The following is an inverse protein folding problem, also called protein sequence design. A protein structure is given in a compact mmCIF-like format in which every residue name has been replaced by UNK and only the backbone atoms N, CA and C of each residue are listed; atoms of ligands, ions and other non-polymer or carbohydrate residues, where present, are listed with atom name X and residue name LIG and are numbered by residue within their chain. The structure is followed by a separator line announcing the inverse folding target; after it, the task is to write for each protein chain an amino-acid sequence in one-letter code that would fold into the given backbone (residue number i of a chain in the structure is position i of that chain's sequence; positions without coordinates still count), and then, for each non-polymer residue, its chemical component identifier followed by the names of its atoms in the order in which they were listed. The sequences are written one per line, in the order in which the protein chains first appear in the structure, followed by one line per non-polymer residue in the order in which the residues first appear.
data_IF_588937217845
#
_entry.id   IF_588937217845
#
_cell.length_a   1.000
_cell.length_b   1.000
_cell.length_c   1.000
_cell.angle_alpha   90.00
_cell.angle_beta   90.00
_cell.angle_gamma   90.00
#
_symmetry.space_group_name_H-M   'P 1'
#
loop_
_entity.id
_entity.type
_entity.pdbx_description
1 polymer ?
#
# COMPACT_ATOMS: atom_id res chain seq x y z
N UNK A 1 12.73 34.13 -26.57
CA UNK A 1 12.52 33.24 -25.66
C UNK A 1 13.21 31.86 -25.47
N UNK A 2 14.38 31.43 -25.37
CA UNK A 2 14.91 29.91 -25.19
C UNK A 2 13.76 29.32 -23.73
N UNK A 3 12.86 28.65 -24.53
CA UNK A 3 12.14 27.63 -23.41
C UNK A 3 13.00 26.57 -22.26
N UNK A 4 13.06 26.96 -21.64
CA UNK A 4 13.80 26.13 -20.53
C UNK A 4 13.00 25.16 -20.52
N UNK A 5 13.26 23.91 -20.22
CA UNK A 5 12.27 22.73 -20.14
C UNK A 5 11.70 22.77 -18.32
N UNK A 6 10.46 23.37 -18.13
CA UNK A 6 10.01 23.31 -16.99
C UNK A 6 9.76 21.72 -16.16
N UNK A 7 10.40 21.45 -15.46
CA UNK A 7 10.72 19.57 -14.98
C UNK A 7 9.64 19.94 -13.80
N UNK A 8 8.46 19.47 -14.48
CA UNK A 8 7.34 19.57 -12.93
C UNK A 8 7.34 18.10 -12.24
N UNK A 9 7.73 18.13 -11.09
CA UNK A 9 8.00 16.68 -10.31
C UNK A 9 6.72 16.07 -9.96
N UNK A 10 5.77 17.25 -9.67
CA UNK A 10 4.55 16.77 -9.73
C UNK A 10 3.60 17.67 -10.41
N UNK A 11 2.00 16.38 -10.68
CA UNK A 11 0.98 17.03 -11.60
C UNK A 11 -0.13 16.88 -10.95
N UNK A 12 -0.92 17.85 -10.67
CA UNK A 12 -2.02 17.48 -9.83
C UNK A 12 -3.05 18.06 -10.35
N UNK A 13 -4.12 17.58 -10.33
CA UNK A 13 -5.81 17.65 -10.65
C UNK A 13 -6.37 18.56 -9.84
N UNK A 14 -7.19 19.06 -9.42
CA UNK A 14 -8.26 19.21 -8.38
C UNK A 14 -9.52 19.36 -9.03
N UNK A 15 -10.25 18.85 -8.38
CA UNK A 15 -11.80 18.63 -8.66
C UNK A 15 -12.95 18.77 -7.96
N UNK A 16 -13.66 19.96 -7.71
CA UNK A 16 -14.88 19.25 -6.88
C UNK A 16 -16.05 18.26 -7.76
N UNK A 17 -15.76 17.96 -8.64
CA UNK A 17 -16.71 17.17 -9.05
C UNK A 17 -16.17 15.38 -9.50
N UNK A 18 -16.75 14.51 -8.43
CA UNK A 18 -16.27 12.84 -8.54
C UNK A 18 -16.48 12.44 -10.16
N UNK A 19 -17.28 13.09 -10.90
CA UNK A 19 -17.57 12.43 -12.33
C UNK A 19 -16.71 13.22 -13.20
N UNK A 20 -15.88 11.95 -13.78
CA UNK A 20 -14.86 12.45 -14.87
C UNK A 20 -15.39 11.89 -16.23
N UNK A 21 -15.29 12.46 -17.32
CA UNK A 21 -15.32 12.09 -18.53
C UNK A 21 -13.84 10.98 -19.15
N UNK A 22 -14.55 9.96 -19.57
CA UNK A 22 -13.52 8.68 -20.35
C UNK A 22 -12.03 9.49 -20.72
N UNK A 23 -12.64 10.54 -22.05
CA UNK A 23 -11.52 11.48 -22.63
C UNK A 23 -10.41 12.23 -21.31
N UNK A 24 -10.84 12.61 -20.52
CA UNK A 24 -9.92 13.20 -19.23
C UNK A 24 -9.27 12.28 -18.21
N UNK A 25 -10.02 11.14 -18.20
CA UNK A 25 -9.34 10.38 -17.55
C UNK A 25 -8.61 9.50 -18.31
N UNK A 26 -8.57 9.21 -19.88
CA UNK A 26 -7.63 8.70 -20.79
C UNK A 26 -6.33 10.03 -20.69
N UNK A 27 -6.62 10.91 -20.64
CA UNK A 27 -5.32 12.05 -21.00
C UNK A 27 -4.66 12.25 -19.27
N UNK A 28 -5.10 11.85 -18.06
CA UNK A 28 -4.81 12.10 -17.17
C UNK A 28 -3.75 10.74 -16.85
N UNK A 29 -4.11 9.43 -17.20
CA UNK A 29 -3.92 8.12 -17.51
C UNK A 29 -2.40 8.00 -18.22
N UNK A 30 -1.87 8.64 -19.22
CA UNK A 30 -0.84 8.43 -20.37
C UNK A 30 -0.18 9.79 -20.12
N UNK A 31 -0.08 10.54 -19.14
CA UNK A 31 0.27 11.44 -18.83
C UNK A 31 2.16 10.77 -18.21
N UNK A 32 3.24 11.63 -18.21
CA UNK A 32 4.41 10.90 -17.83
C UNK A 32 5.07 12.27 -16.88
N UNK A 33 5.55 12.80 -15.82
CA UNK A 33 5.10 12.20 -14.78
C UNK A 33 3.41 12.02 -14.82
N UNK A 34 2.57 10.93 -13.88
CA UNK A 34 1.92 10.79 -13.80
C UNK A 34 0.50 12.20 -12.89
N UNK A 35 -0.44 12.62 -13.57
CA UNK A 35 -1.23 13.25 -12.98
C UNK A 35 -1.80 12.75 -11.74
N UNK A 36 -1.56 13.39 -10.24
CA UNK A 36 -2.43 13.22 -9.31
C UNK A 36 -3.52 13.92 -9.61
N UNK A 37 -4.79 12.77 -9.10
CA UNK A 37 -6.14 13.42 -8.68
C UNK A 37 -6.39 13.74 -7.18
N UNK A 38 -7.00 15.05 -7.06
CA UNK A 38 -7.71 15.22 -5.77
C UNK A 38 -8.85 15.93 -5.75
N UNK A 39 -10.09 14.72 -5.69
CA UNK A 39 -11.66 14.95 -5.47
C UNK A 39 -12.09 15.77 -3.98
N UNK A 40 -13.58 15.74 -4.05
CA UNK A 40 -13.94 16.68 -2.73
C UNK A 40 -13.84 15.75 -1.62
N UNK A 41 -13.98 14.48 -1.85
CA UNK A 41 -13.74 13.58 -0.95
C UNK A 41 -12.43 13.84 0.04
N UNK A 42 -11.38 13.67 -1.09
CA UNK A 42 -9.75 13.64 -0.55
C UNK A 42 -9.51 14.97 0.14
N UNK A 43 -10.27 16.18 -0.69
CA UNK A 43 -10.19 17.65 0.25
C UNK A 43 -10.80 17.03 1.65
N UNK A 44 -12.12 16.82 1.88
CA UNK A 44 -12.86 16.56 3.04
C UNK A 44 -12.04 15.36 3.80
N UNK A 45 -11.77 14.34 3.37
CA UNK A 45 -10.52 13.56 4.36
C UNK A 45 -9.58 14.22 4.84
N UNK A 46 -9.12 14.67 4.03
CA UNK A 46 -7.00 15.60 4.41
C UNK A 46 -7.49 16.09 5.50
N UNK A 47 -6.13 15.87 6.41
CA UNK A 47 -5.77 16.24 8.10
C UNK A 47 -5.63 17.42 8.08
N UNK A 48 -6.58 18.40 7.30
CA UNK A 48 -6.62 19.93 7.40
C UNK A 48 -7.95 20.38 7.78
N UNK A 49 -7.70 21.36 8.85
CA UNK A 49 -8.53 22.14 9.40
C UNK A 49 -9.28 23.58 8.74
N UNK A 50 -9.77 23.35 7.90
CA UNK A 50 -10.41 23.96 6.69
C UNK A 50 -10.57 25.89 7.25
N UNK A 51 -11.46 25.76 8.42
CA UNK A 51 -11.59 26.84 9.44
C UNK A 51 -10.61 27.55 10.17
N UNK A 52 -9.03 26.85 9.92
CA UNK A 52 -8.01 27.40 10.76
C UNK A 52 -7.48 28.39 8.80
N UNK A 53 -7.73 27.66 7.85
CA UNK A 53 -7.07 28.23 6.21
C UNK A 53 -8.05 29.27 5.99
N UNK A 54 -9.24 29.47 6.34
CA UNK A 54 -10.28 30.62 6.00
C UNK A 54 -9.73 31.90 6.79
N UNK A 55 -9.21 31.44 8.23
CA UNK A 55 -8.73 32.13 9.27
C UNK A 55 -7.63 32.81 9.03
N UNK A 56 -6.74 32.29 7.93
CA UNK A 56 -5.35 32.61 7.05
C UNK A 56 -4.27 32.17 8.34
N UNK A 57 -4.42 30.97 8.83
CA UNK A 57 -3.80 29.84 9.18
C UNK A 57 -2.75 28.80 8.02
N UNK A 58 -1.57 28.93 8.14
CA UNK A 58 -1.42 28.12 6.86
C UNK A 58 0.00 27.40 7.75
N UNK A 59 0.27 26.37 6.65
CA UNK A 59 1.14 25.01 7.14
C UNK A 59 0.94 24.55 7.67
N UNK A 60 1.44 23.95 8.87
CA UNK A 60 1.33 22.92 9.99
C UNK A 60 0.19 23.30 11.15
N UNK A 61 -0.18 25.05 11.35
CA UNK A 61 -0.96 25.37 11.88
C UNK A 61 -2.21 25.58 11.50
N UNK A 62 -2.38 24.77 10.42
CA UNK A 62 -3.25 24.01 9.67
C UNK A 62 -4.29 23.07 9.65
N UNK A 63 -2.95 22.30 9.84
CA UNK A 63 -3.05 20.77 10.09
C UNK A 63 -4.33 20.32 11.58
N UNK A 64 -4.86 19.45 11.17
CA UNK A 64 -5.01 18.24 12.63
C UNK A 64 -4.40 18.07 13.53
N UNK A 65 -4.74 17.73 14.77
CA UNK A 65 -3.68 17.13 15.37
C UNK A 65 -3.23 15.74 14.92
N UNK A 66 -2.32 15.50 14.62
CA UNK A 66 -2.29 14.10 14.70
C UNK A 66 -2.61 12.86 15.96
N UNK A 67 -3.58 11.72 15.25
CA UNK A 67 -3.54 10.47 16.31
C UNK A 67 -2.78 9.81 17.42
N UNK A 68 -2.57 9.88 18.29
CA UNK A 68 -2.25 9.00 19.46
C UNK A 68 -2.51 7.64 19.39
N UNK A 69 -1.76 6.53 19.71
CA UNK A 69 -2.08 5.31 19.62
C UNK A 69 -2.68 5.05 21.34
N UNK A 70 -3.72 4.24 21.05
CA UNK A 70 -4.64 3.92 22.10
C UNK A 70 -3.43 2.52 22.98
N UNK A 71 -4.09 2.62 24.33
CA UNK A 71 -3.16 1.64 24.86
C UNK A 71 -2.99 0.01 24.39
N UNK A 72 -4.28 -0.51 23.69
CA UNK A 72 -4.17 -1.26 23.08
C UNK A 72 -3.30 -1.59 21.96
N UNK A 73 -2.90 -0.61 21.56
CA UNK A 73 -2.23 -0.44 19.90
C UNK A 73 -0.61 0.03 20.31
N UNK A 74 -0.29 0.83 21.65
CA UNK A 74 0.73 0.62 21.99
C UNK A 74 1.53 -0.34 22.57
N UNK A 75 0.21 -1.25 23.11
CA UNK A 75 0.96 -2.67 23.62
C UNK A 75 1.39 -3.40 22.51
N UNK A 76 0.71 -3.50 21.12
CA UNK A 76 0.99 -4.39 20.12
C UNK A 76 2.30 -3.71 18.88
N UNK A 77 2.29 -2.64 19.51
CA UNK A 77 3.60 -1.69 18.99
C UNK A 77 4.68 -2.18 19.41
N UNK A 78 4.55 -2.23 21.00
CA UNK A 78 5.57 -2.63 22.05
C UNK A 78 6.15 -4.09 21.70
N UNK A 79 5.06 -5.18 21.47
CA UNK A 79 5.51 -6.27 20.98
C UNK A 79 5.90 -6.77 20.21
N UNK A 80 5.67 -5.58 19.03
CA UNK A 80 6.11 -5.91 17.62
C UNK A 80 7.83 -5.28 17.45
N UNK A 81 7.80 -4.29 18.37
CA UNK A 81 9.33 -3.98 18.57
C UNK A 81 10.45 -5.05 18.88
N UNK A 82 9.80 -5.93 20.00
CA UNK A 82 10.66 -6.93 20.49
C UNK A 82 10.70 -8.28 19.64
N UNK A 83 9.34 -8.73 19.07
CA UNK A 83 9.29 -9.57 18.03
C UNK A 83 10.24 -9.93 16.87
N UNK A 84 10.50 -8.14 15.96
CA UNK A 84 11.26 -8.05 15.14
C UNK A 84 13.08 -7.80 15.13
N UNK A 85 12.76 -7.62 16.56
CA UNK A 85 14.63 -7.81 16.82
C UNK A 85 15.22 -9.22 16.31
N UNK A 86 14.98 -10.21 16.30
CA UNK A 86 14.90 -11.49 16.05
C UNK A 86 14.12 -12.65 15.27
N UNK A 87 13.42 -11.67 14.82
CA UNK A 87 12.34 -12.73 13.78
C UNK A 87 11.86 -11.89 12.64
N UNK A 88 11.77 -12.37 11.86
CA UNK A 88 11.32 -11.86 10.11
C UNK A 88 9.89 -11.86 10.03
N UNK A 89 8.98 -12.80 10.42
CA UNK A 89 7.68 -12.84 10.34
C UNK A 89 7.27 -12.67 11.58
N UNK A 90 6.16 -12.16 11.14
CA UNK A 90 5.16 -11.27 12.47
C UNK A 90 3.75 -11.34 11.95
N UNK A 91 2.87 -11.89 13.06
CA UNK A 91 1.49 -11.99 13.10
C UNK A 91 0.49 -10.75 13.68
N UNK A 92 -0.34 -9.22 13.30
CA UNK A 92 -1.15 -8.67 14.28
C UNK A 92 -2.27 -9.11 13.92
N UNK A 93 -3.32 -9.51 14.90
CA UNK A 93 -4.28 -9.72 15.03
C UNK A 93 -5.07 -8.31 15.80
N UNK A 94 -6.16 -8.28 15.35
CA UNK A 94 -6.21 -6.72 15.89
C UNK A 94 -8.20 -6.96 15.34
N UNK A 95 -8.87 -6.76 15.87
CA UNK A 95 -10.71 -6.89 15.52
C UNK A 95 -10.98 -5.85 14.83
N UNK A 96 -11.80 -5.66 13.86
CA UNK A 96 -12.42 -4.94 13.06
C UNK A 96 -12.74 -3.71 13.30
N UNK A 97 -12.26 -2.33 13.03
CA UNK A 97 -12.64 -1.28 13.98
C UNK A 97 -11.37 -0.40 14.98
N UNK A 98 -10.80 -1.11 14.74
CA UNK A 98 -9.36 -1.27 16.30
C UNK A 98 -7.75 -0.61 15.47
N UNK A 99 -7.75 -0.07 14.63
CA UNK A 99 -6.87 0.73 14.36
C UNK A 99 -6.07 -0.03 13.86
N UNK A 100 -6.15 -0.98 13.00
CA UNK A 100 -4.68 -1.88 12.47
C UNK A 100 -4.32 -0.92 11.55
N UNK A 101 -4.39 -0.39 10.53
CA UNK A 101 -3.97 0.85 9.37
C UNK A 101 -3.11 1.10 10.17
N UNK A 102 -4.01 2.54 11.12
CA UNK A 102 -3.26 2.62 11.91
C UNK A 102 -2.00 2.55 12.88
N UNK A 103 -2.50 1.17 13.32
CA UNK A 103 -0.91 0.67 14.31
C UNK A 103 0.05 0.45 13.78
N UNK A 104 -0.45 -0.45 12.21
CA UNK A 104 0.69 -0.55 11.36
C UNK A 104 2.08 0.45 10.75
N UNK A 105 0.86 1.63 10.50
CA UNK A 105 1.80 2.80 10.12
C UNK A 105 2.63 3.33 11.30
N UNK A 106 2.60 3.16 12.72
CA UNK A 106 3.18 3.61 13.93
C UNK A 106 4.38 2.80 14.17
N UNK A 107 3.99 1.19 13.88
CA UNK A 107 5.20 0.13 13.96
C UNK A 107 6.37 0.67 12.74
N UNK A 108 5.58 0.60 11.47
CA UNK A 108 6.62 0.74 10.79
C UNK A 108 7.74 2.13 10.89
N UNK A 109 7.29 3.28 11.32
CA UNK A 109 7.54 4.33 11.47
C UNK A 109 8.99 4.24 12.60
N UNK A 110 7.89 3.29 14.15
CA UNK A 110 9.26 3.28 14.92
C UNK A 110 10.62 2.22 14.16
N UNK A 111 9.88 0.91 13.64
CA UNK A 111 11.13 -0.41 13.32
C UNK A 111 11.66 0.56 12.14
N UNK A 112 11.68 1.50 11.30
CA UNK A 112 12.47 1.73 10.48
C UNK A 112 12.76 3.05 10.89
N UNK A 113 12.46 3.75 11.62
CA UNK A 113 13.00 5.32 11.95
C UNK A 113 12.84 6.17 11.05
N UNK A 114 11.45 6.08 10.73
CA UNK A 114 10.95 7.20 9.51
C UNK A 114 11.49 6.64 8.35
N UNK A 115 12.40 5.90 8.12
CA UNK A 115 12.86 6.14 6.66
C UNK A 115 12.65 4.30 6.42
N UNK A 116 12.72 4.38 5.34
CA UNK A 116 12.59 2.99 4.30
C UNK A 116 11.60 2.31 3.29
N UNK A 117 11.61 1.49 2.77
CA UNK A 117 10.94 1.10 1.58
C UNK A 117 9.71 -0.12 1.99
N UNK A 118 8.67 0.52 2.05
CA UNK A 118 7.32 -0.89 2.46
C UNK A 118 6.43 -0.99 1.67
N UNK A 119 6.21 -2.44 1.24
CA UNK A 119 5.39 -3.01 0.67
C UNK A 119 4.18 -2.97 0.86
N UNK A 120 2.60 -2.43 1.23
CA UNK A 120 1.57 -2.80 1.70
C UNK A 120 0.33 -3.67 0.94
N UNK A 121 0.23 -4.97 0.67
CA UNK A 121 -0.38 -5.59 0.16
C UNK A 121 -2.12 -5.45 0.74
N UNK A 122 -2.81 -5.67 0.09
CA UNK A 122 -4.66 -5.56 0.01
C UNK A 122 -5.31 -6.02 -0.84
N UNK A 123 -6.31 -6.83 -0.40
CA UNK A 123 -7.13 -7.61 -1.11
C UNK A 123 -8.39 -6.57 -2.61
N UNK A 124 -8.12 -5.52 -1.93
CA UNK A 124 -9.06 -5.29 -2.94
C UNK A 124 -8.85 -3.49 -3.32
N UNK A 125 -8.74 -2.62 -4.41
CA UNK A 125 -8.47 -1.51 -4.98
C UNK A 125 -9.38 -0.53 -4.03
N UNK A 126 -10.21 -1.04 -3.23
CA UNK A 126 -11.16 -0.26 -2.18
C UNK A 126 -10.21 0.05 -0.94
N UNK A 127 -10.04 -0.70 -0.28
CA UNK A 127 -8.47 -0.97 0.65
C UNK A 127 -7.14 -0.24 0.54
N UNK A 128 -7.05 -0.43 -0.92
CA UNK A 128 -6.00 0.32 -1.53
C UNK A 128 -6.12 1.95 -0.81
N UNK A 129 -6.98 1.89 -1.45
CA UNK A 129 -7.33 3.86 -1.24
C UNK A 129 -7.48 4.34 0.08
N UNK A 130 -7.82 3.43 0.95
CA UNK A 130 -8.41 3.67 2.83
C UNK A 130 -7.31 3.47 3.17
N UNK A 131 -6.70 2.66 2.94
CA UNK A 131 -5.04 2.20 3.20
C UNK A 131 -3.70 3.77 3.09
N UNK A 132 -3.92 3.96 1.88
CA UNK A 132 -3.42 4.89 1.29
C UNK A 132 -3.37 6.21 1.90
N UNK A 133 -4.75 6.45 1.76
CA UNK A 133 -5.55 8.10 2.94
C UNK A 133 -4.71 7.81 4.09
N UNK A 134 -5.51 6.70 4.98
CA UNK A 134 -5.09 6.54 6.35
C UNK A 134 -3.67 6.97 6.54
N UNK A 135 -2.77 6.26 6.00
CA UNK A 135 -1.15 6.35 6.36
C UNK A 135 -0.97 7.77 5.54
N UNK A 136 -1.65 8.60 4.93
CA UNK A 136 -0.97 10.04 4.11
C UNK A 136 -1.21 11.20 5.19
N UNK A 137 -2.27 10.85 5.94
CA UNK A 137 -3.06 11.39 6.71
C UNK A 137 -2.31 11.86 7.97
N UNK A 138 -2.12 10.20 8.80
CA UNK A 138 -1.13 10.10 10.07
C UNK A 138 0.13 10.11 9.70
N UNK A 139 0.57 9.82 9.27
CA UNK A 139 1.98 9.68 9.07
C UNK A 139 3.12 11.47 9.65
N UNK A 140 4.34 10.62 9.87
CA UNK A 140 5.13 11.86 11.64
C UNK A 140 6.07 12.90 10.01
N UNK A 141 5.69 12.05 8.83
CA UNK A 141 6.68 12.49 7.84
C UNK A 141 5.86 12.05 6.37
N UNK A 142 5.84 13.20 5.82
CA UNK A 142 5.18 13.18 4.58
C UNK A 142 5.48 11.92 3.45
N UNK A 143 4.49 10.33 3.41
CA UNK A 143 4.91 9.52 2.81
C UNK A 143 5.17 9.96 1.37
N UNK A 144 5.63 8.90 0.23
CA UNK A 144 6.11 8.57 -0.89
C UNK A 144 5.02 7.69 -1.37
N UNK A 145 3.88 7.84 -2.06
CA UNK A 145 3.47 6.29 -2.81
C UNK A 145 3.24 6.66 -4.14
N UNK A 146 3.52 4.61 -3.79
CA UNK A 146 3.27 4.31 -5.63
C UNK A 146 2.24 3.46 -5.37
N UNK A 147 1.12 3.52 -6.41
CA UNK A 147 -0.08 2.85 -6.17
C UNK A 147 -0.01 1.52 -7.67
N UNK A 148 -0.13 0.44 -6.99
CA UNK A 148 0.55 -0.40 -8.16
C UNK A 148 -1.24 -1.42 -7.87
N UNK A 149 -2.36 -1.25 -8.50
CA UNK A 149 -2.87 -2.14 -9.42
C UNK A 149 -3.59 -2.12 -10.80
N UNK A 150 -4.41 -3.01 -11.30
CA UNK A 150 -5.01 -3.37 -12.23
C UNK A 150 -6.42 -2.39 -12.46
N UNK A 151 -6.45 -1.62 -13.96
CA UNK A 151 -8.04 -0.37 -13.33
C UNK A 151 -9.05 -1.76 -13.54
N UNK A 152 -9.67 -1.75 -12.86
CA UNK A 152 -11.28 -2.59 -12.53
C UNK A 152 -11.90 -2.58 -13.82
N UNK A 153 -12.10 -1.29 -14.83
CA UNK A 153 -12.85 -1.41 -15.91
C UNK A 153 -12.24 -2.68 -17.04
N UNK A 154 -11.07 -3.07 -17.20
CA UNK A 154 -10.53 -4.44 -17.88
C UNK A 154 -11.09 -5.57 -17.61
N UNK A 155 -11.52 -5.47 -16.24
CA UNK A 155 -11.42 -6.55 -15.45
C UNK A 155 -12.87 -7.12 -15.24
N UNK A 156 -14.20 -6.24 -15.77
CA UNK A 156 -15.42 -6.29 -15.57
C UNK A 156 -15.95 -7.60 -15.91
N UNK A 157 -15.14 -8.60 -16.53
CA UNK A 157 -15.98 -10.01 -16.41
C UNK A 157 -15.79 -11.12 -15.20
N UNK A 158 -14.44 -10.82 -14.94
CA UNK A 158 -14.19 -11.31 -13.22
C UNK A 158 -14.95 -10.74 -12.58
N UNK A 159 -15.03 -9.72 -12.27
CA UNK A 159 -15.02 -8.76 -10.75
C UNK A 159 -17.07 -9.01 -10.76
N UNK A 160 -17.35 -9.72 -11.64
CA UNK A 160 -19.23 -9.48 -11.04
C UNK A 160 -19.66 -10.77 -9.63
N UNK A 161 -19.07 -11.30 -9.98
CA UNK A 161 -18.72 -12.80 -8.37
C UNK A 161 -18.63 -12.29 -7.04
N UNK A 162 -17.27 -10.92 -6.80
CA UNK A 162 -16.98 -11.18 -5.70
C UNK A 162 -17.58 -9.82 -5.61
N UNK A 163 -17.86 -9.06 -6.60
CA UNK A 163 -18.27 -7.17 -5.84
C UNK A 163 -19.41 -6.91 -5.75
N UNK A 164 -20.39 -7.35 -4.88
CA UNK A 164 -22.33 -6.75 -4.74
C UNK A 164 -22.24 -6.02 -4.17
N UNK A 165 -20.96 -5.11 -3.69
CA UNK A 165 -21.37 -3.73 -2.61
C UNK A 165 -20.81 -3.06 -2.98
N UNK A 166 -19.84 -2.38 -4.27
CA UNK A 166 -19.21 -1.02 -4.57
C UNK A 166 -19.73 -0.64 -6.08
N UNK A 167 -20.31 -0.06 -6.48
CA UNK A 167 -20.99 0.82 -7.23
C UNK A 167 -20.01 2.28 -7.42
N UNK A 168 -19.01 2.44 -7.91
CA UNK A 168 -18.13 3.54 -7.92
C UNK A 168 -16.59 3.13 -8.37
N UNK A 169 -16.19 3.70 -9.58
CA UNK A 169 -14.42 3.88 -9.90
C UNK A 169 -13.60 4.75 -8.74
N UNK A 170 -13.57 3.52 -8.08
CA UNK A 170 -12.42 4.52 -6.81
C UNK A 170 -11.58 5.06 -7.25
N UNK A 171 -11.59 6.62 -6.93
CA UNK A 171 -10.51 7.62 -7.38
C UNK A 171 -9.61 7.31 -6.28
N UNK A 172 -8.10 7.19 -7.38
CA UNK A 172 -7.18 6.91 -6.06
C UNK A 172 -6.50 8.10 -6.33
N UNK A 173 -6.14 8.76 -5.15
CA UNK A 173 -5.49 10.22 -4.70
C UNK A 173 -4.26 10.20 -5.04
N UNK A 174 -3.46 9.15 -5.61
CA UNK A 174 -1.98 8.53 -6.27
C UNK A 174 -2.43 7.67 -7.91
N UNK A 175 -1.79 8.16 -8.50
CA UNK A 175 -2.61 7.05 -10.05
C UNK A 175 -1.48 5.78 -9.80
N UNK A 176 -2.78 5.17 -10.46
CA UNK A 176 -2.20 3.54 -10.00
C UNK A 176 -1.79 3.31 -11.51
N UNK A 177 -0.73 2.11 -11.34
CA UNK A 177 0.16 1.90 -11.99
C UNK A 177 0.18 0.75 -12.16
N UNK A 178 0.47 -0.54 -13.60
CA UNK A 178 1.29 -1.84 -13.78
C UNK A 178 1.83 -1.62 -14.40
N UNK A 179 2.68 -0.92 -15.16
CA UNK A 179 3.83 -1.10 -16.13
C UNK A 179 4.96 -0.36 -14.90
N UNK A 180 5.37 -1.86 -15.31
CA UNK A 180 7.11 -1.61 -14.80
C UNK A 180 8.32 -0.81 -14.42
N UNK A 181 8.09 -0.32 -15.93
CA UNK A 181 9.12 0.46 -15.90
C UNK A 181 8.89 2.50 -15.30
N UNK A 182 7.50 2.26 -15.58
CA UNK A 182 6.96 3.21 -14.81
C UNK A 182 6.98 3.39 -13.14
N UNK A 183 6.86 2.11 -12.85
CA UNK A 183 7.12 1.69 -11.43
C UNK A 183 8.32 2.08 -10.74
N UNK A 184 9.30 1.87 -11.64
CA UNK A 184 11.00 1.79 -11.36
C UNK A 184 11.43 3.15 -11.59
N UNK A 185 11.03 4.08 -12.04
CA UNK A 185 11.34 5.38 -12.23
C UNK A 185 11.23 6.43 -11.11
N UNK A 186 9.77 6.00 -10.60
CA UNK A 186 8.87 6.56 -9.44
C UNK A 186 9.90 6.27 -8.38
N UNK A 187 9.94 5.04 -7.74
CA UNK A 187 11.25 4.34 -6.97
C UNK A 187 12.57 4.75 -7.10
N UNK A 188 12.95 4.97 -7.93
CA UNK A 188 14.47 5.42 -7.97
C UNK A 188 14.40 7.27 -7.76
N UNK A 189 13.42 7.74 -8.36
CA UNK A 189 12.80 9.20 -7.72
C UNK A 189 12.57 9.29 -6.08
N UNK A 190 12.25 8.46 -5.47
CA UNK A 190 12.16 8.61 -4.50
C UNK A 190 13.15 7.76 -3.55
N UNK A 191 14.61 7.32 -3.71
CA UNK A 191 15.35 6.73 -3.50
C UNK A 191 16.09 7.63 -2.29
N UNK A 192 16.26 8.76 -2.21
CA UNK A 192 16.31 9.61 -1.15
C UNK A 192 15.59 10.56 -0.28
N UNK A 193 14.63 10.08 -0.49
CA UNK A 193 13.34 10.48 0.32
C UNK A 193 13.87 10.44 1.80
N UNK A 194 13.35 11.68 2.40
CA UNK A 194 13.42 11.68 4.09
C UNK A 194 12.46 11.32 4.99
N UNK A 195 11.72 10.09 4.25
CA UNK A 195 10.43 9.73 4.99
C UNK A 195 10.55 8.47 4.22
N UNK A 196 9.53 7.21 4.66
CA UNK A 196 8.82 6.04 3.91
C UNK A 196 8.31 6.38 2.80
N UNK A 197 8.94 5.48 1.85
CA UNK A 197 8.52 5.06 0.32
C UNK A 197 7.71 3.86 0.59
N UNK A 198 5.94 4.12 0.18
CA UNK A 198 5.55 2.88 0.01
C UNK A 198 4.74 2.74 -0.65
N UNK A 199 4.76 1.19 -1.36
CA UNK A 199 4.19 0.67 -2.37
C UNK A 199 3.03 0.11 -1.98
N UNK A 200 2.08 0.75 -2.47
CA UNK A 200 0.48 0.31 -2.09
C UNK A 200 0.17 -0.86 -3.36
N UNK A 201 -0.36 -1.85 -3.25
CA UNK A 201 -0.41 -2.92 -4.13
C UNK A 201 -1.56 -3.96 -3.57
N UNK A 202 -2.52 -4.32 -4.43
CA UNK A 202 -3.40 -5.48 -4.72
C UNK A 202 -2.68 -6.44 -4.56
N UNK A 203 -3.00 -7.75 -4.02
CA UNK A 203 -2.70 -9.01 -4.14
C UNK A 203 -2.93 -9.14 -5.92
N UNK A 204 -3.54 -9.22 -6.22
CA UNK A 204 -3.79 -9.65 -7.70
C UNK A 204 -2.67 -9.00 -8.47
N UNK A 205 -2.42 -7.84 -8.12
CA UNK A 205 -0.95 -6.97 -8.92
C UNK A 205 0.34 -7.71 -8.62
N UNK A 206 0.80 -8.54 -7.79
CA UNK A 206 1.77 -9.05 -7.35
C UNK A 206 3.12 -9.17 -8.57
N UNK A 207 2.43 -9.73 -9.74
CA UNK A 207 3.64 -10.28 -10.63
C UNK A 207 4.47 -8.52 -11.03
N UNK A 208 3.29 -7.35 -11.36
CA UNK A 208 3.95 -6.12 -11.38
C UNK A 208 4.76 -5.71 -10.42
N UNK A 209 4.18 -5.75 -9.16
CA UNK A 209 5.53 -5.56 -8.15
C UNK A 209 7.01 -6.47 -8.24
N UNK A 210 6.59 -7.71 -8.34
CA UNK A 210 7.67 -8.69 -8.61
C UNK A 210 8.63 -8.01 -9.80
N UNK A 211 8.16 -7.91 -11.04
CA UNK A 211 8.71 -7.60 -12.70
C UNK A 211 9.36 -6.06 -12.02
N UNK A 212 9.16 -4.93 -11.66
CA UNK A 212 8.97 -4.10 -11.44
C UNK A 212 10.49 -4.01 -10.11
N UNK A 213 10.14 -4.32 -9.34
CA UNK A 213 11.10 -5.05 -7.87
C UNK A 213 12.40 -5.98 -8.91
N UNK A 214 12.13 -6.73 -9.44
CA UNK A 214 13.37 -7.60 -10.05
C UNK A 214 14.57 -6.16 -11.03
N UNK A 215 13.64 -5.59 -11.83
CA UNK A 215 14.18 -4.52 -12.95
C UNK A 215 14.88 -3.20 -12.33
N UNK A 216 13.96 -3.34 -11.04
CA UNK A 216 14.98 -2.12 -9.98
C UNK A 216 16.16 -2.30 -9.28
N UNK A 217 16.05 -3.91 -8.80
CA UNK A 217 17.24 -4.42 -8.36
C UNK A 217 18.62 -4.46 -9.63
N UNK A 218 18.33 -4.93 -10.89
CA UNK A 218 19.41 -5.08 -11.80
C UNK A 218 19.12 -3.79 -11.90
N UNK A 219 18.88 -2.52 -12.16
CA UNK A 219 19.33 -1.51 -12.30
C UNK A 219 19.79 -0.02 -11.54
N UNK A 220 20.02 -0.99 -10.27
CA UNK A 220 20.46 -0.04 -8.51
C UNK A 220 21.42 -1.44 -8.48
N UNK A 221 22.43 -2.38 -9.16
CA UNK A 221 23.29 -3.53 -8.75
C UNK A 221 22.74 -4.00 -7.14
N UNK A 222 21.90 -4.27 -7.27
CA UNK A 222 21.04 -4.71 -5.46
C UNK A 222 21.14 -3.50 -4.40
N UNK A 223 21.41 -2.69 -4.71
CA UNK A 223 21.70 -1.70 -3.63
C UNK A 223 20.69 -1.21 -3.30
N UNK A 224 19.36 -0.70 -4.16
CA UNK A 224 17.77 -0.51 -3.81
C UNK A 224 16.77 -1.33 -4.60
N UNK A 225 15.58 -1.90 -3.58
CA UNK A 225 14.60 -2.23 -4.15
C UNK A 225 14.08 -3.86 -3.17
N UNK A 226 14.90 -4.03 -2.33
CA UNK A 226 14.20 -4.90 -1.09
C UNK A 226 13.87 -4.10 -0.30
N UNK A 227 12.49 -4.52 -0.16
CA UNK A 227 11.78 -4.14 0.72
C UNK A 227 11.93 -4.34 2.41
N UNK A 228 12.23 -2.78 3.30
CA UNK A 228 12.50 -3.21 4.73
C UNK A 228 11.26 -4.09 5.32
N UNK A 229 9.83 -3.33 5.13
CA UNK A 229 8.46 -4.62 5.39
C UNK A 229 7.89 -4.99 4.26
N UNK A 230 7.53 -5.97 4.29
CA UNK A 230 6.20 -6.23 3.60
C UNK A 230 5.13 -6.11 4.68
N UNK A 231 3.97 -5.73 4.26
CA UNK A 231 2.63 -5.77 4.94
C UNK A 231 1.56 -6.33 4.37
N UNK A 232 0.69 -7.42 4.61
CA UNK A 232 -0.32 -8.53 4.21
C UNK A 232 -1.40 -7.89 4.75
N UNK A 233 -2.13 -7.38 4.65
CA UNK A 233 -3.92 -6.55 5.04
C UNK A 233 -4.01 -8.30 4.50
N UNK A 234 -5.23 -8.70 5.90
CA UNK A 234 -6.45 -9.51 5.64
C UNK A 234 -6.05 -10.69 5.26
N UNK A 235 -4.54 -10.99 5.90
CA UNK A 235 -3.90 -11.94 5.43
C UNK A 235 -4.42 -13.37 5.36
N UNK A 236 -5.59 -13.75 6.13
CA UNK A 236 -6.15 -14.64 6.32
C UNK A 236 -6.73 -15.25 4.56
N UNK A 237 -6.43 -14.44 3.94
CA UNK A 237 -6.72 -14.59 2.65
C UNK A 237 -5.82 -15.10 1.82
N UNK A 238 -4.43 -15.09 2.25
CA UNK A 238 -3.02 -15.83 1.39
C UNK A 238 -2.68 -16.95 2.19
N UNK A 239 -3.66 -17.64 2.97
CA UNK A 239 -3.65 -18.91 3.09
C UNK A 239 -4.22 -19.63 2.14
N UNK A 240 -3.45 -20.69 1.68
CA UNK A 240 -3.97 -21.73 1.40
C UNK A 240 -2.89 -23.00 0.37
N UNK A 241 -3.96 -23.98 0.26
CA UNK A 241 -3.20 -25.50 -0.16
C UNK A 241 -2.65 -25.23 -1.53
N UNK A 242 -1.14 -25.46 -1.49
CA UNK A 242 -0.57 -25.35 -3.30
C UNK A 242 -1.79 -26.94 -4.03
N UNK A 243 -2.85 -26.26 -4.51
CA UNK A 243 -3.92 -27.70 -5.41
C UNK A 243 -3.56 -27.93 -6.86
N UNK A 244 -2.19 -27.40 -7.04
CA UNK A 244 -1.72 -27.82 -8.33
C UNK A 244 -0.37 -27.00 -8.56
N UNK A 245 0.64 -27.78 -9.43
CA UNK A 245 1.89 -27.00 -9.64
C UNK A 245 1.67 -25.20 -10.97
N UNK A 246 0.10 -25.42 -11.68
CA UNK A 246 0.07 -24.89 -12.19
C UNK A 246 -0.78 -23.33 -11.84
N UNK A 247 -1.08 -23.18 -10.78
CA UNK A 247 -1.43 -22.08 -10.38
C UNK A 247 -1.41 -21.55 -8.83
N UNK A 248 -0.22 -21.22 -8.89
CA UNK A 248 0.00 -20.65 -7.76
C UNK A 248 -0.72 -19.47 -7.49
N UNK A 249 -1.87 -19.50 -6.60
CA UNK A 249 -2.98 -18.03 -6.19
C UNK A 249 -1.75 -17.26 -5.87
N UNK A 250 -2.41 -15.46 -6.61
CA UNK A 250 -1.21 -14.55 -6.52
C UNK A 250 -1.71 -14.19 -5.21
N UNK A 251 -2.40 -14.61 -3.94
CA UNK A 251 -2.43 -14.16 -2.40
C UNK A 251 -1.08 -15.09 -1.99
N UNK A 252 -1.02 -16.32 -2.16
CA UNK A 252 -0.01 -17.00 -1.80
C UNK A 252 1.65 -16.59 -2.41
N UNK A 253 2.05 -16.29 -3.32
CA UNK A 253 2.91 -15.84 -4.43
C UNK A 253 3.67 -15.23 -2.76
N UNK A 254 3.32 -13.90 -1.97
CA UNK A 254 3.68 -13.25 -1.47
C UNK A 254 4.61 -13.42 -0.15
N UNK A 255 4.76 -14.63 -0.12
CA UNK A 255 5.51 -15.65 1.13
C UNK A 255 6.48 -16.06 0.36
N UNK A 256 7.19 -15.98 -1.17
CA UNK A 256 8.26 -16.35 -1.32
C UNK A 256 9.19 -14.83 -1.68
N UNK A 257 10.60 -15.24 -1.33
CA UNK A 257 11.53 -13.82 -1.07
C UNK A 257 11.84 -14.26 -3.24
N UNK A 258 10.96 -15.17 -4.02
CA UNK A 258 11.61 -15.44 -5.34
C UNK A 258 10.67 -14.69 -6.05
N UNK A 259 9.22 -14.16 -5.73
CA UNK A 259 8.18 -13.73 -6.45
C UNK A 259 8.62 -12.38 -5.77
N UNK A 260 8.40 -11.53 -4.23
CA UNK A 260 9.04 -10.38 -3.67
C UNK A 260 9.93 -10.18 -2.80
N UNK A 261 11.07 -9.80 -2.58
CA UNK A 261 12.05 -9.59 -2.10
C UNK A 261 11.79 -8.95 -0.55
N UNK A 262 11.41 -9.20 0.67
CA UNK A 262 11.72 -8.10 1.93
C UNK A 262 12.34 -9.02 2.73
N UNK A 263 12.71 -7.59 3.65
CA UNK A 263 13.58 -8.22 4.87
C UNK A 263 12.63 -8.75 5.89
N UNK A 264 11.48 -8.16 6.29
CA UNK A 264 10.47 -8.68 7.07
C UNK A 264 9.02 -8.42 6.42
N UNK A 265 8.09 -9.47 7.37
CA UNK A 265 6.84 -9.40 7.00
C UNK A 265 6.03 -9.43 8.02
N UNK A 266 5.00 -8.53 7.71
CA UNK A 266 3.51 -8.55 9.02
C UNK A 266 2.55 -8.45 8.46
N UNK A 267 1.79 -9.79 8.95
CA UNK A 267 0.72 -10.46 8.50
C UNK A 267 -0.18 -9.96 9.36
N UNK A 268 -1.64 -9.28 8.79
CA UNK A 268 -2.17 -8.50 9.63
C UNK A 268 -3.41 -9.26 8.68
N UNK A 269 -4.80 -9.32 10.30
CA UNK A 269 -5.86 -10.28 10.26
C UNK A 269 -6.86 -9.51 11.69
N UNK A 270 -7.93 -9.53 11.25
CA UNK A 270 -9.31 -9.74 11.90
C UNK A 270 -9.57 -10.89 12.50
N UNK A 271 -9.32 -11.66 11.55
CA UNK A 271 -10.47 -12.84 11.48
C UNK A 271 -8.93 -14.26 11.10
N UNK A 272 -8.22 -14.72 12.19
CA UNK A 272 -7.40 -15.71 12.30
C UNK A 272 -7.93 -16.59 11.58
N UNK A 273 -7.49 -17.39 10.94
CA UNK A 273 -8.25 -19.00 10.53
C UNK A 273 -7.30 -19.82 11.62
N UNK A 274 -8.00 -20.59 12.23
CA UNK A 274 -7.48 -21.59 13.61
C UNK A 274 -8.05 -23.05 12.97
N UNK A 275 -6.47 -23.86 12.64
CA UNK A 275 -6.42 -24.87 12.01
C UNK A 275 -5.99 -25.77 13.02
N UNK A 276 -6.74 -26.99 13.11
CA UNK A 276 -6.88 -27.96 14.01
C UNK A 276 -4.96 -28.45 13.69
N UNK A 277 -4.94 -29.42 14.75
CA UNK A 277 -3.21 -30.25 14.44
C UNK A 277 -3.43 -31.04 13.48
N UNK A 278 -4.48 -31.78 13.25
CA UNK A 278 -4.03 -32.91 11.63
C UNK A 278 -3.88 -31.78 10.55
N UNK A 279 -4.57 -30.69 10.49
CA UNK A 279 -4.47 -29.51 9.50
C UNK A 279 -3.01 -28.98 9.58
N UNK A 280 -2.29 -28.79 10.46
CA UNK A 280 -1.05 -27.91 10.57
C UNK A 280 0.29 -29.62 10.34
N UNK A 281 -0.41 -31.00 10.65
CA UNK A 281 0.59 -31.67 10.16
C UNK A 281 0.88 -31.71 8.69
N UNK A 282 -0.60 -31.99 8.04
CA UNK A 282 -0.47 -31.82 6.77
C UNK A 282 -0.21 -30.64 5.41
N UNK A 283 0.05 -29.32 6.59
CA UNK A 283 0.46 -28.48 6.48
C UNK A 283 2.17 -28.36 6.11
N UNK A 284 2.73 -29.29 7.25
CA UNK A 284 4.42 -29.23 7.18
C UNK A 284 4.96 -30.49 6.05
N UNK A 285 3.93 -31.44 5.24
CA UNK A 285 4.11 -32.42 4.75
C UNK A 285 4.10 -31.75 3.51
N UNK A 286 2.89 -31.08 3.12
CA UNK A 286 2.70 -30.27 1.74
C UNK A 286 2.78 -29.15 1.26
N UNK A 287 4.04 -28.39 2.03
CA UNK A 287 4.42 -26.80 1.77
C UNK A 287 3.08 -25.80 2.12
N UNK A 288 1.91 -26.34 2.48
CA UNK A 288 1.79 -25.14 2.87
C UNK A 288 1.45 -24.06 3.56
N UNK A 289 0.67 -22.82 3.44
CA UNK A 289 1.18 -21.91 3.79
C UNK A 289 -0.40 -21.53 5.25
N UNK A 290 0.21 -21.72 6.80
CA UNK A 290 -0.58 -21.13 7.51
C UNK A 290 -0.84 -19.88 7.91
N UNK A 291 -1.87 -18.74 8.10
CA UNK A 291 -1.41 -17.84 8.95
C UNK A 291 -2.07 -17.98 10.15
#
# INVERSE_FOLDING_TARGET
HKGGKKISHIKMWISTTEKWGSTAEEAIRNQDPPVNRVGLADLESSPVEWDKLLQGLEGKDALTERKHPLKHQLEAISKAAAHYKENDRGKLIMACGTGKTYTSLVMMENLLNNKGLVLFMVPSISLLGQSLNAWSADAKKPIKAVCICSDSRASRKIQKELDLITDGAIDLAVPACTNPDSIVRQLKAYHDHDGLTVVFSTYQSIDAVSEAQKKLLESTNNEYGVFDFIICDEAHRTTGVKVSDADESSFTKIHSDDNVRGKKRLYMTATPRLYGESAKIKASEKDCILC
#
